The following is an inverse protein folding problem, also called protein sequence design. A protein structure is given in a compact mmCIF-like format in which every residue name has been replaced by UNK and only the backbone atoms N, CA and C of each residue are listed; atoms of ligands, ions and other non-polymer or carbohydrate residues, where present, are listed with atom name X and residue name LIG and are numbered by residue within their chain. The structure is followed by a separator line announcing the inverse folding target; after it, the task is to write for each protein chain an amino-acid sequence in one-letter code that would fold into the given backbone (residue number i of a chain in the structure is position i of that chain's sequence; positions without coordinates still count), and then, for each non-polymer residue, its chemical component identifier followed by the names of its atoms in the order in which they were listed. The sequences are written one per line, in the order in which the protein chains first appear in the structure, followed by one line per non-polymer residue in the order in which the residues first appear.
data_IF_103768203099
#
_entry.id   IF_103768203099
#
_cell.length_a   1.000
_cell.length_b   1.000
_cell.length_c   1.000
_cell.angle_alpha   90.00
_cell.angle_beta   90.00
_cell.angle_gamma   90.00
#
_symmetry.space_group_name_H-M   'P 1'
#
loop_
_entity.id
_entity.type
_entity.pdbx_description
1 polymer ?
#
# COMPACT_ATOMS: atom_id res chain seq x y z
N UNK A 1 -5.73 33.05 48.56
CA UNK A 1 -6.28 31.80 48.28
C UNK A 1 -5.79 32.11 46.98
N UNK A 2 -4.65 31.16 46.50
CA UNK A 2 -3.66 30.64 44.95
C UNK A 2 -4.28 29.43 44.33
N UNK A 3 -5.36 29.07 44.09
CA UNK A 3 -5.22 27.95 43.55
C UNK A 3 -4.31 27.56 42.53
N UNK A 4 -3.87 26.13 42.84
CA UNK A 4 -2.90 25.79 42.29
C UNK A 4 -3.40 25.03 41.18
N UNK A 5 -3.60 25.19 40.16
CA UNK A 5 -3.52 24.32 38.40
C UNK A 5 -3.02 23.43 38.83
N UNK A 6 -3.65 21.33 38.92
CA UNK A 6 -2.87 20.81 38.44
C UNK A 6 -2.35 20.84 36.65
N UNK A 7 -0.65 21.01 37.33
CA UNK A 7 -0.08 20.31 35.81
C UNK A 7 -0.62 18.75 35.58
N UNK A 8 -0.96 18.80 34.33
CA UNK A 8 -1.26 17.53 33.30
C UNK A 8 0.23 16.85 33.76
N UNK A 9 0.51 16.05 34.14
CA UNK A 9 1.89 15.21 33.52
C UNK A 9 1.58 14.22 32.47
N UNK A 10 2.14 14.82 31.21
CA UNK A 10 2.02 14.03 30.33
C UNK A 10 2.51 12.46 30.51
N UNK A 11 1.61 11.74 31.07
CA UNK A 11 2.10 10.36 31.41
C UNK A 11 2.47 9.50 30.06
N UNK A 12 3.39 8.93 30.44
CA UNK A 12 4.08 8.35 28.99
C UNK A 12 3.54 6.90 29.01
N UNK A 13 2.33 7.39 27.82
CA UNK A 13 1.25 6.11 27.21
C UNK A 13 2.73 4.49 26.47
N UNK A 14 2.23 3.85 27.05
CA UNK A 14 3.05 2.31 26.53
C UNK A 14 2.20 2.08 25.12
N UNK A 15 3.53 1.85 24.38
CA UNK A 15 3.04 1.34 22.82
C UNK A 15 3.06 0.06 22.76
N UNK A 16 2.06 -0.25 21.53
CA UNK A 16 2.10 -2.08 21.36
C UNK A 16 3.54 -2.57 20.44
N UNK A 17 4.25 -3.63 20.74
CA UNK A 17 5.43 -4.03 20.25
C UNK A 17 4.99 -4.36 18.62
N UNK A 18 3.73 -4.65 18.39
CA UNK A 18 3.79 -5.20 17.26
C UNK A 18 3.25 -4.06 16.10
N UNK A 19 2.43 -3.41 16.47
CA UNK A 19 1.60 -2.60 15.65
C UNK A 19 2.06 -0.80 15.59
N UNK A 20 3.26 -0.32 16.85
CA UNK A 20 3.49 0.64 17.32
C UNK A 20 2.76 1.82 17.83
N UNK A 21 1.47 0.98 17.66
CA UNK A 21 0.41 2.10 18.51
C UNK A 21 0.11 2.22 20.08
N UNK A 22 -0.06 3.40 20.82
CA UNK A 22 -0.37 3.83 22.16
C UNK A 22 -0.94 3.01 22.48
N UNK A 23 -1.38 2.08 23.38
CA UNK A 23 -1.95 0.74 24.06
C UNK A 23 -3.41 1.24 24.35
N UNK A 24 -3.66 2.28 24.20
CA UNK A 24 -5.38 3.11 24.19
C UNK A 24 -5.89 2.38 22.91
N UNK A 25 -5.01 2.78 21.47
CA UNK A 25 -5.66 2.59 20.33
C UNK A 25 -4.98 1.26 19.59
N UNK A 26 -4.89 0.47 20.26
CA UNK A 26 -4.40 -0.56 20.02
C UNK A 26 -5.51 -1.64 19.72
N UNK A 27 -5.35 -2.25 18.56
CA UNK A 27 -6.13 -3.33 18.25
C UNK A 27 -5.82 -5.07 17.94
N UNK A 28 -4.58 -5.04 18.06
CA UNK A 28 -4.31 -6.59 17.92
C UNK A 28 -4.55 -7.33 18.15
N UNK A 29 -5.05 -7.39 19.18
CA UNK A 29 -5.81 -8.71 20.00
C UNK A 29 -7.03 -8.87 19.60
N UNK A 30 -7.79 -8.08 18.55
CA UNK A 30 -9.06 -8.06 17.92
C UNK A 30 -8.82 -8.41 16.20
N UNK A 31 -7.21 -9.05 16.00
CA UNK A 31 -7.17 -9.06 14.71
C UNK A 31 -7.07 -10.90 14.35
N UNK A 32 -8.43 -11.16 13.63
CA UNK A 32 -8.20 -12.62 13.15
C UNK A 32 -7.22 -12.89 11.36
N UNK A 33 -6.41 -13.49 11.71
CA UNK A 33 -5.44 -13.69 10.36
C UNK A 33 -6.47 -14.00 9.39
N UNK A 34 -6.19 -13.28 7.78
CA UNK A 34 -7.00 -13.42 7.17
C UNK A 34 -5.98 -14.16 6.11
N UNK A 35 -6.55 -15.23 5.36
CA UNK A 35 -5.39 -15.98 4.42
C UNK A 35 -5.66 -15.50 3.21
N UNK A 36 -4.39 -15.23 2.35
CA UNK A 36 -4.07 -14.74 1.37
C UNK A 36 -3.54 -15.46 0.38
N UNK A 37 -4.01 -16.21 -1.01
CA UNK A 37 -3.22 -16.44 -2.29
C UNK A 37 -2.50 -15.87 -2.49
N UNK A 38 -2.80 -14.88 -3.26
CA UNK A 38 -2.10 -13.33 -3.20
C UNK A 38 -1.06 -13.10 -2.36
N UNK A 39 0.45 -12.63 -2.74
CA UNK A 39 0.69 -12.12 -1.66
C UNK A 39 0.69 -10.58 -1.29
N UNK A 40 0.75 -9.95 -0.68
CA UNK A 40 0.95 -8.46 -1.19
C UNK A 40 2.20 -7.96 -0.07
N UNK A 41 3.05 -6.88 -0.87
CA UNK A 41 4.04 -5.83 -0.42
C UNK A 41 3.43 -4.46 -0.63
N UNK A 42 3.50 -4.52 1.26
CA UNK A 42 2.87 -2.98 1.60
C UNK A 42 4.49 -2.07 1.40
N UNK A 43 3.90 -1.02 0.59
CA UNK A 43 5.50 -0.14 0.77
C UNK A 43 4.69 1.27 1.32
N UNK A 44 5.23 1.52 2.61
CA UNK A 44 4.74 2.64 3.09
C UNK A 44 6.17 3.85 3.22
N UNK A 45 6.03 5.24 2.94
CA UNK A 45 6.84 5.92 2.91
C UNK A 45 7.33 6.21 4.35
N UNK A 46 8.64 6.74 4.78
CA UNK A 46 8.95 7.09 5.95
C UNK A 46 8.23 7.77 6.51
N UNK A 47 7.15 9.15 6.11
CA UNK A 47 6.69 10.67 6.41
C UNK A 47 5.48 9.43 6.72
N UNK A 48 5.09 8.54 6.51
CA UNK A 48 3.27 7.99 6.34
C UNK A 48 3.36 7.34 7.66
N UNK A 49 3.62 7.05 8.47
CA UNK A 49 4.69 6.17 9.49
C UNK A 49 3.27 6.83 10.55
N UNK A 50 1.98 6.99 10.61
CA UNK A 50 1.06 8.19 11.36
C UNK A 50 0.86 6.89 12.43
N UNK A 51 1.55 7.16 13.92
CA UNK A 51 1.57 6.00 14.83
C UNK A 51 -0.10 5.93 15.37
N UNK A 52 -0.91 6.84 15.13
CA UNK A 52 -2.21 7.02 15.42
C UNK A 52 -3.18 6.48 14.48
N UNK A 53 -3.29 7.39 13.49
CA UNK A 53 -4.02 6.25 12.38
C UNK A 53 -3.81 5.90 11.43
N UNK A 54 -2.17 4.99 11.08
CA UNK A 54 -1.70 4.42 10.21
C UNK A 54 -2.48 2.82 10.67
N UNK A 55 -2.50 1.71 9.10
CA UNK A 55 -3.14 0.87 9.18
C UNK A 55 -2.30 -0.19 8.79
N UNK A 56 -1.03 0.16 7.77
CA UNK A 56 -0.43 -0.31 7.35
C UNK A 56 0.10 -1.85 7.85
N UNK A 57 0.93 -1.70 9.49
CA UNK A 57 1.42 -2.44 10.61
C UNK A 57 0.24 -3.77 10.79
N UNK A 58 -1.29 -2.98 11.11
CA UNK A 58 -2.21 -4.11 10.76
C UNK A 58 -2.64 -4.80 10.00
N UNK A 59 -2.70 -4.49 9.09
CA UNK A 59 -2.88 -4.85 7.96
C UNK A 59 -1.78 -5.75 7.36
N UNK A 60 -0.75 -5.94 7.69
CA UNK A 60 0.39 -6.66 7.48
C UNK A 60 0.25 -7.91 8.60
N UNK A 61 -0.05 -7.56 9.77
CA UNK A 61 -0.56 -8.46 10.61
C UNK A 61 -1.39 -9.28 10.22
N UNK A 62 -2.56 -8.58 10.23
CA UNK A 62 -3.42 -9.34 9.83
C UNK A 62 -3.62 -10.55 8.52
N UNK A 63 -2.80 -10.08 7.48
CA UNK A 63 -2.68 -11.00 6.09
C UNK A 63 -1.93 -12.46 6.33
N UNK A 64 -2.27 -13.16 6.12
CA UNK A 64 -0.94 -14.63 6.15
C UNK A 64 0.07 -14.19 5.32
N UNK A 65 -0.34 -13.65 4.18
CA UNK A 65 1.24 -13.84 2.82
C UNK A 65 1.34 -12.56 2.87
N UNK A 66 1.85 -11.39 3.74
CA UNK A 66 1.85 -10.23 3.48
C UNK A 66 3.44 -9.62 4.02
N UNK A 67 3.75 -8.86 3.40
CA UNK A 67 5.80 -8.07 3.97
C UNK A 67 5.14 -6.33 3.53
N UNK A 68 5.85 -5.94 4.81
CA UNK A 68 5.72 -4.37 5.04
C UNK A 68 7.16 -3.86 5.37
N UNK A 69 7.47 -2.99 3.65
CA UNK A 69 8.92 -1.93 3.93
C UNK A 69 8.18 -0.68 4.33
N UNK A 70 9.10 -0.47 4.52
CA UNK A 70 9.58 1.53 5.27
C UNK A 70 10.62 1.66 4.42
N UNK A 71 10.43 2.93 3.25
CA UNK A 71 11.66 3.24 2.91
C UNK A 71 11.14 4.25 1.69
N UNK A 72 12.08 4.70 0.82
CA UNK A 72 12.10 5.90 -0.33
C UNK A 72 12.21 5.15 -1.57
N UNK A 73 13.05 3.87 -1.78
CA UNK A 73 12.85 2.95 -2.81
C UNK A 73 13.70 1.51 -3.08
N UNK A 74 13.35 1.16 -3.61
CA UNK A 74 14.12 -0.34 -3.47
C UNK A 74 14.06 -0.71 -5.34
N UNK A 75 15.68 -1.13 -5.83
CA UNK A 75 16.60 -1.15 -7.13
C UNK A 75 15.44 -1.86 -7.77
N UNK A 76 14.51 -3.26 -7.09
CA UNK A 76 13.89 -3.95 -7.80
C UNK A 76 12.76 -4.86 -6.98
N UNK A 77 12.01 -4.88 -7.36
CA UNK A 77 11.04 -6.05 -6.28
C UNK A 77 11.46 -7.05 -5.75
N UNK A 78 12.81 -8.36 -6.22
CA UNK A 78 13.31 -9.05 -5.59
C UNK A 78 14.32 -8.27 -4.42
N UNK A 79 14.45 -7.22 -4.18
CA UNK A 79 15.41 -6.12 -2.98
C UNK A 79 14.36 -6.20 -2.06
N UNK A 80 13.00 -5.57 -2.77
CA UNK A 80 12.16 -5.42 -1.69
C UNK A 80 11.53 -6.31 -1.11
N UNK A 81 11.51 -7.72 -1.64
CA UNK A 81 10.59 -8.80 -0.82
C UNK A 81 12.25 -9.64 0.22
N UNK A 82 13.72 -9.36 -0.78
CA UNK A 82 14.51 -10.06 0.22
C UNK A 82 14.84 -11.38 -0.79
N UNK A 83 13.76 -11.51 -1.86
CA UNK A 83 13.86 -13.34 -2.52
C UNK A 83 13.87 -12.75 -3.99
N UNK A 84 14.75 -13.59 -4.40
CA UNK A 84 14.10 -13.63 -6.37
C UNK A 84 12.67 -13.84 -6.41
N UNK A 85 12.34 -13.45 -7.60
CA UNK A 85 10.90 -13.30 -7.72
C UNK A 85 10.99 -12.69 -9.34
N UNK A 86 10.10 -13.25 -10.21
CA UNK A 86 9.75 -12.93 -11.08
C UNK A 86 8.10 -11.09 -11.09
N UNK A 87 8.84 -9.98 -11.86
CA UNK A 87 7.63 -9.20 -12.08
C UNK A 87 6.58 -9.42 -12.27
N UNK A 88 6.67 -10.02 -13.44
CA UNK A 88 5.88 -10.29 -14.67
C UNK A 88 4.48 -11.06 -14.01
N UNK A 89 4.89 -11.38 -12.94
CA UNK A 89 3.64 -12.04 -12.17
C UNK A 89 3.12 -11.45 -11.16
N UNK A 90 3.81 -10.31 -11.28
CA UNK A 90 3.34 -9.05 -9.69
C UNK A 90 2.53 -7.63 -10.40
N UNK A 91 1.72 -7.37 -9.89
CA UNK A 91 1.14 -5.61 -10.33
C UNK A 91 1.13 -4.84 -8.73
N UNK A 92 0.61 -3.75 -9.30
CA UNK A 92 0.42 -2.14 -8.56
C UNK A 92 -1.40 -2.33 -8.04
N UNK A 93 -1.82 -2.36 -6.85
CA UNK A 93 -3.12 -2.60 -6.52
C UNK A 93 -2.91 -0.78 -6.27
N UNK A 94 -3.91 -0.31 -7.10
CA UNK A 94 -4.29 1.36 -7.12
C UNK A 94 -5.63 1.28 -5.90
N UNK A 95 -5.85 1.65 -5.00
CA UNK A 95 -7.35 1.98 -4.44
C UNK A 95 -7.61 2.98 -5.10
N UNK A 96 -8.59 3.51 -5.56
CA UNK A 96 -9.45 5.01 -6.05
C UNK A 96 -9.16 5.63 -6.56
N UNK A 97 -8.60 5.17 -8.14
CA UNK A 97 -9.02 6.09 -9.61
C UNK A 97 -9.81 6.17 -9.62
N UNK A 98 -10.47 7.48 -9.80
CA UNK A 98 -11.65 8.00 -10.28
C UNK A 98 -11.79 8.04 -12.03
N UNK A 99 -10.83 7.95 -12.61
CA UNK A 99 -10.29 7.10 -13.98
C UNK A 99 -11.33 5.68 -13.48
N UNK A 100 -11.26 4.53 -13.25
CA UNK A 100 -11.62 3.52 -12.99
C UNK A 100 -13.01 3.57 -13.05
N UNK A 101 -13.49 4.38 -12.08
CA UNK A 101 -15.21 4.26 -12.04
C UNK A 101 -15.87 4.89 -13.16
N UNK A 102 -14.92 5.58 -13.70
CA UNK A 102 -15.48 5.69 -15.61
C UNK A 102 -15.70 4.74 -16.52
N UNK A 103 -15.18 3.36 -16.29
CA UNK A 103 -14.59 2.30 -16.88
C UNK A 103 -16.22 1.35 -16.73
N UNK A 104 -17.26 1.05 -17.65
CA UNK A 104 -18.00 0.57 -17.96
C UNK A 104 -17.72 -1.12 -17.79
N UNK A 105 -17.49 -1.54 -16.51
CA UNK A 105 -17.38 -3.27 -16.18
C UNK A 105 -18.33 -2.71 -14.58
N UNK A 106 -18.70 -4.18 -14.39
CA UNK A 106 -19.08 -4.70 -13.39
C UNK A 106 -18.15 -5.63 -12.56
N UNK A 107 -17.04 -5.58 -12.50
CA UNK A 107 -15.92 -6.32 -12.02
C UNK A 107 -15.87 -5.34 -10.77
N UNK A 108 -15.66 -5.98 -9.91
CA UNK A 108 -14.82 -5.25 -8.31
C UNK A 108 -13.50 -4.64 -8.56
N UNK A 109 -12.46 -5.44 -9.42
CA UNK A 109 -11.04 -5.21 -10.03
C UNK A 109 -10.88 -5.63 -11.24
N UNK A 110 -10.59 -4.57 -12.17
CA UNK A 110 -9.42 -4.39 -13.24
C UNK A 110 -8.35 -4.11 -13.42
N UNK A 111 -7.69 -4.98 -14.52
CA UNK A 111 -6.38 -4.80 -15.05
C UNK A 111 -6.60 -3.71 -16.00
N UNK A 112 -5.49 -2.48 -15.68
CA UNK A 112 -5.24 -1.47 -16.78
C UNK A 112 -3.81 -1.54 -17.00
N UNK A 113 -3.56 -0.99 -18.27
CA UNK A 113 -2.59 -0.64 -18.68
C UNK A 113 -1.57 0.89 -18.32
N UNK A 114 -1.00 0.86 -18.61
CA UNK A 114 -0.10 2.00 -17.94
C UNK A 114 -0.95 3.91 -18.08
N UNK A 115 -1.29 3.93 -19.01
CA UNK A 115 -2.36 4.69 -19.59
C UNK A 115 -3.75 4.77 -18.76
N UNK A 116 -3.70 3.97 -18.04
CA UNK A 116 -5.50 3.99 -17.19
C UNK A 116 -6.39 3.31 -18.37
N UNK A 117 -6.18 3.05 -19.43
CA UNK A 117 -6.89 1.59 -20.51
C UNK A 117 -7.30 0.42 -20.44
N UNK A 118 -8.65 0.46 -20.08
CA UNK A 118 -8.55 -1.43 -19.55
C UNK A 118 -7.89 -2.34 -20.83
N UNK A 119 -7.09 -3.48 -19.61
CA UNK A 119 -6.78 -4.57 -20.95
C UNK A 119 -8.14 -5.35 -21.29
N UNK A 120 -7.40 -5.84 -22.57
CA UNK A 120 -8.21 -6.91 -23.16
C UNK A 120 -8.37 -8.20 -22.67
N UNK A 121 -7.20 -8.40 -21.76
CA UNK A 121 -7.05 -9.91 -21.78
C UNK A 121 -7.22 -10.02 -19.77
N UNK A 122 -8.15 -9.24 -19.73
CA UNK A 122 -8.25 -9.09 -17.81
C UNK A 122 -8.58 -10.76 -17.49
N UNK A 123 -8.72 -11.64 -17.31
CA UNK A 123 -8.51 -12.84 -16.73
C UNK A 123 -7.63 -13.54 -16.75
N UNK A 124 -6.94 -13.69 -17.99
CA UNK A 124 -5.55 -14.23 -18.04
C UNK A 124 -4.84 -13.54 -17.45
N UNK A 125 -4.51 -11.98 -17.13
CA UNK A 125 -3.87 -11.32 -16.75
C UNK A 125 -4.05 -11.69 -14.42
N UNK A 126 -5.28 -11.26 -14.45
CA UNK A 126 -5.91 -11.65 -12.90
C UNK A 126 -5.67 -13.06 -12.48
N UNK A 127 -5.63 -13.86 -13.53
CA UNK A 127 -5.36 -15.19 -12.78
C UNK A 127 -4.06 -15.63 -12.75
N UNK A 128 -2.93 -14.75 -13.68
CA UNK A 128 -1.13 -15.15 -13.91
C UNK A 128 -0.56 -14.48 -12.15
N UNK A 129 -1.51 -13.50 -11.89
CA UNK A 129 -0.76 -12.49 -11.00
C UNK A 129 -0.63 -13.33 -9.60
N UNK A 130 0.74 -13.12 -8.85
CA UNK A 130 1.14 -14.16 -7.57
C UNK A 130 1.09 -12.88 -6.60
N UNK A 131 1.24 -11.75 -6.82
CA UNK A 131 1.68 -10.56 -5.63
C UNK A 131 1.64 -9.78 -6.36
N UNK A 132 0.58 -8.60 -5.28
CA UNK A 132 0.36 -6.92 -5.62
C UNK A 132 1.21 -6.27 -4.79
N UNK A 133 2.02 -5.08 -4.97
CA UNK A 133 2.39 -4.19 -4.62
C UNK A 133 0.81 -3.16 -3.92
N UNK A 134 0.91 -2.86 -2.64
CA UNK A 134 0.26 -1.88 -2.21
C UNK A 134 0.87 -0.44 -1.63
N UNK A 135 0.53 0.09 -2.37
CA UNK A 135 1.38 1.51 -1.77
C UNK A 135 0.41 2.49 -1.01
N UNK A 136 1.05 2.78 0.46
CA UNK A 136 0.47 3.09 1.47
C UNK A 136 0.23 5.05 1.12
N UNK A 137 -0.70 5.81 1.66
CA UNK A 137 -0.77 7.06 0.76
C UNK A 137 -2.12 7.59 2.43
N UNK A 138 -1.67 8.93 2.63
CA UNK A 138 -2.69 9.59 3.25
C UNK A 138 -3.68 9.53 2.26
N UNK A 139 -4.99 8.83 2.74
CA UNK A 139 -6.25 8.17 1.70
C UNK A 139 -7.04 9.58 1.87
N UNK A 140 -7.68 9.71 1.08
CA UNK A 140 -8.96 10.98 0.47
C UNK A 140 -9.68 9.47 0.39
N UNK A 141 -11.22 9.63 0.93
CA UNK A 141 -11.70 8.36 0.62
C UNK A 141 -12.27 8.37 -1.24
N UNK A 142 -11.97 7.43 -2.09
CA UNK A 142 -12.63 7.13 -3.15
C UNK A 142 -12.71 5.52 -3.36
N UNK A 143 -14.35 5.25 -3.78
CA UNK A 143 -14.35 3.87 -4.20
C UNK A 143 -13.99 2.99 -5.47
N UNK A 144 -13.20 1.93 -5.38
CA UNK A 144 -12.94 0.85 -6.51
C UNK A 144 -11.56 0.78 -6.51
N UNK A 145 -10.75 -0.54 -7.02
CA UNK A 145 -9.46 -1.06 -6.59
C UNK A 145 -8.93 -1.55 -8.86
N UNK A 146 -8.00 -0.98 -8.67
CA UNK A 146 -7.87 -1.18 -9.53
C UNK A 146 -6.42 -1.74 -9.63
N UNK A 147 -6.13 -2.58 -10.84
CA UNK A 147 -4.75 -3.57 -10.36
C UNK A 147 -3.65 -3.48 -11.95
N UNK A 148 -2.81 -2.51 -12.08
CA UNK A 148 -2.02 -2.20 -12.88
C UNK A 148 -1.07 -3.44 -13.33
N UNK A 149 -1.17 -3.47 -14.79
CA UNK A 149 -0.14 -4.48 -15.74
C UNK A 149 1.19 -4.58 -15.22
N UNK A 150 1.66 -5.67 -15.28
CA UNK A 150 3.44 -5.81 -14.65
C UNK A 150 4.65 -4.94 -14.16
N UNK A 151 4.94 -4.54 -13.34
CA UNK A 151 6.08 -3.94 -13.38
C UNK A 151 7.24 -4.08 -14.33
N UNK A 152 7.94 -3.13 -14.81
CA UNK A 152 9.18 -3.19 -15.27
C UNK A 152 10.26 -3.20 -13.71
N UNK A 153 10.90 -3.91 -13.99
CA UNK A 153 12.14 -4.20 -12.73
C UNK A 153 12.09 -3.24 -11.28
N UNK A 154 12.38 -2.03 -11.32
CA UNK A 154 11.94 -1.28 -10.75
C UNK A 154 11.23 -0.75 -10.15
N UNK A 155 10.83 -0.42 -8.84
CA UNK A 155 9.93 0.04 -7.98
C UNK A 155 9.86 0.67 -7.34
N UNK A 156 9.42 1.91 -7.18
CA UNK A 156 8.94 3.55 -7.21
C UNK A 156 8.51 3.52 -5.87
N UNK A 157 8.88 4.48 -4.94
CA UNK A 157 7.98 5.04 -3.54
C UNK A 157 7.60 6.52 -4.41
N UNK A 158 6.80 6.16 -4.10
CA UNK A 158 5.81 8.16 -4.52
C UNK A 158 6.20 9.21 -3.64
N UNK A 159 7.06 10.48 -4.27
CA UNK A 159 7.37 11.41 -3.49
C UNK A 159 5.98 12.24 -3.19
N UNK A 160 5.91 12.28 -1.82
CA UNK A 160 4.57 13.19 -1.57
C UNK A 160 4.29 14.74 -2.19
N UNK A 161 5.49 15.08 -2.82
CA UNK A 161 5.66 16.85 -3.76
C UNK A 161 4.96 16.75 -4.92
N UNK A 162 4.41 15.51 -5.45
CA UNK A 162 4.36 15.38 -6.88
C UNK A 162 3.07 15.29 -7.27
N UNK A 163 2.16 16.45 -7.95
CA UNK A 163 0.91 16.24 -8.31
C UNK A 163 0.92 16.53 -9.97
N UNK A 164 2.47 16.21 -10.59
CA UNK A 164 2.07 15.95 -11.93
C UNK A 164 2.69 14.30 -12.68
N UNK A 165 1.78 13.88 -13.53
CA UNK A 165 2.09 13.13 -13.58
C UNK A 165 3.41 12.66 -13.91
N UNK A 166 4.22 11.49 -13.83
CA UNK A 166 5.66 11.31 -14.00
C UNK A 166 5.18 10.68 -15.87
N UNK A 167 5.80 11.79 -16.65
CA UNK A 167 6.07 11.72 -17.91
C UNK A 167 7.52 10.77 -18.21
N UNK A 168 7.39 9.82 -18.14
CA UNK A 168 8.37 8.84 -18.68
C UNK A 168 9.27 9.49 -19.63
N UNK A 169 10.17 10.20 -19.55
CA UNK A 169 10.91 10.50 -21.20
C UNK A 169 11.51 9.41 -21.72
N UNK A 170 11.22 9.56 -23.57
CA UNK A 170 11.15 8.23 -24.26
C UNK A 170 12.84 8.57 -24.14
N UNK A 171 13.63 7.42 -24.00
CA UNK A 171 14.92 6.68 -24.38
C UNK A 171 14.40 6.47 -26.14
N UNK A 172 14.53 6.97 -26.61
CA UNK A 172 15.03 6.65 -28.14
C UNK A 172 16.50 6.75 -28.81
N UNK A 173 16.69 5.49 -29.34
CA UNK A 173 17.70 5.47 -29.86
C UNK A 173 19.01 4.52 -29.18
#
# INVERSE_FOLDING_TARGET
MSGTSPTTTTEDIPECPDCGKPQPLCICDNLAPVENRIEVLILQHPQEQDRLLGTARLTALQLTNATLKIGLSWSSLSKALGREVDPASWAILYLGSAKVAELETDREVVAIDRKGGLEHAQNAILNGIEGVVVLVRHLEPSQGAVVAKPMDAEVPARDPGSEKPVTLRQAAA
#
